data_IF_694649926082
#
_entry.id   IF_694649926082
#
_cell.length_a   1.000
_cell.length_b   1.000
_cell.length_c   1.000
_cell.angle_alpha   90.00
_cell.angle_beta   90.00
_cell.angle_gamma   90.00
#
_symmetry.space_group_name_H-M   'P 1'
#
loop_
_entity.id
_entity.type
_entity.pdbx_description
1 polymer ?
#
# COMPACT_ATOMS: atom_id res chain seq x y z
N UNK A 1 18.77 15.49 9.86
CA UNK A 1 20.07 15.25 9.81
C UNK A 1 19.32 13.84 10.33
N UNK A 2 19.14 12.73 9.84
CA UNK A 2 18.87 11.57 10.10
C UNK A 2 20.39 11.01 10.48
N UNK A 3 20.52 9.98 11.36
CA UNK A 3 22.16 9.48 11.60
C UNK A 3 21.44 8.09 11.44
N UNK A 4 22.11 7.58 10.38
CA UNK A 4 22.60 5.92 9.69
C UNK A 4 23.22 5.80 10.44
N UNK A 5 23.31 4.91 11.98
CA UNK A 5 23.59 3.82 12.98
C UNK A 5 23.44 2.43 12.31
N UNK A 6 24.49 1.89 12.05
CA UNK A 6 24.47 0.49 11.35
C UNK A 6 25.27 -0.35 12.86
N UNK A 7 24.65 -1.08 13.62
CA UNK A 7 25.45 -1.73 14.54
C UNK A 7 25.60 -3.36 13.64
N UNK A 8 26.96 -3.61 13.74
CA UNK A 8 27.30 -4.73 13.57
C UNK A 8 27.29 -5.68 14.67
N UNK A 9 26.48 -6.51 15.02
CA UNK A 9 27.25 -7.88 15.81
C UNK A 9 27.37 -9.15 14.89
N UNK A 10 28.26 -9.63 15.15
CA UNK A 10 29.20 -10.96 14.56
C UNK A 10 27.74 -12.17 14.55
N UNK A 11 28.07 -12.26 13.39
CA UNK A 11 27.78 -14.13 12.82
C UNK A 11 26.70 -14.09 12.60
N UNK A 12 25.91 -14.56 11.29
CA UNK A 12 24.58 -15.17 10.57
C UNK A 12 23.32 -14.02 10.77
N UNK A 13 23.47 -12.92 11.19
CA UNK A 13 22.07 -11.64 10.97
C UNK A 13 22.27 -11.22 10.11
N UNK A 14 21.23 -11.08 9.34
CA UNK A 14 20.60 -10.08 8.68
C UNK A 14 21.54 -8.42 9.61
N UNK A 15 21.61 -7.71 9.11
CA UNK A 15 22.34 -6.54 9.22
C UNK A 15 21.32 -5.42 10.41
N UNK A 16 21.29 -5.36 11.48
CA UNK A 16 20.24 -4.56 12.56
C UNK A 16 20.51 -2.88 11.87
N UNK A 17 19.72 -2.54 10.80
CA UNK A 17 19.60 -1.50 10.83
C UNK A 17 18.55 -0.45 11.79
N UNK A 18 19.55 0.03 12.43
CA UNK A 18 18.01 1.27 13.45
C UNK A 18 18.12 2.56 12.66
N UNK A 19 16.62 2.19 11.99
CA UNK A 19 16.02 3.94 11.78
C UNK A 19 15.64 4.60 12.49
N UNK A 20 16.12 5.57 13.15
CA UNK A 20 15.96 6.80 13.96
C UNK A 20 14.81 7.42 13.03
N UNK A 21 13.49 7.58 13.22
CA UNK A 21 12.65 8.22 12.54
C UNK A 21 12.56 9.54 13.75
N UNK A 22 13.01 10.85 13.48
CA UNK A 22 12.48 11.98 13.82
C UNK A 22 11.60 12.48 13.81
N UNK A 23 10.32 11.87 14.37
CA UNK A 23 9.18 12.95 14.67
C UNK A 23 8.73 13.80 15.46
N UNK A 24 9.82 14.44 16.44
CA UNK A 24 9.67 15.07 17.42
C UNK A 24 9.87 14.39 18.77
N UNK A 25 9.28 13.41 18.92
CA UNK A 25 9.19 12.53 20.04
C UNK A 25 9.25 11.49 20.45
N UNK A 26 9.50 10.52 19.43
CA UNK A 26 9.53 9.22 18.92
C UNK A 26 10.29 8.52 18.48
N UNK A 27 11.57 7.71 19.44
CA UNK A 27 12.81 7.16 18.40
C UNK A 27 12.47 5.37 18.49
N UNK A 28 11.99 5.05 17.17
CA UNK A 28 11.26 3.89 16.84
C UNK A 28 12.71 2.91 16.00
N UNK A 29 13.21 2.15 17.34
CA UNK A 29 14.38 1.21 16.61
C UNK A 29 13.67 -0.15 16.62
N UNK A 30 13.96 -0.74 15.34
CA UNK A 30 13.51 -1.89 15.08
C UNK A 30 14.50 -2.89 14.04
N UNK A 31 14.53 -4.38 14.15
CA UNK A 31 15.12 -5.10 13.18
C UNK A 31 14.11 -5.77 11.87
N UNK A 32 15.30 -5.97 10.55
CA UNK A 32 14.91 -6.17 9.59
C UNK A 32 14.31 -7.43 9.92
N UNK A 33 13.21 -8.13 9.49
CA UNK A 33 12.52 -9.56 9.64
C UNK A 33 12.72 -10.52 8.52
N UNK A 34 12.07 -10.01 7.80
CA UNK A 34 12.03 -10.24 5.99
C UNK A 34 11.34 -9.65 5.23
N UNK A 35 11.55 -9.47 3.85
CA UNK A 35 11.22 -8.81 2.71
C UNK A 35 10.18 -9.85 2.69
N UNK A 36 8.63 -8.58 2.11
CA UNK A 36 7.32 -8.82 2.02
C UNK A 36 7.46 -9.96 0.71
N UNK A 37 8.05 -9.22 0.05
CA UNK A 37 7.84 -9.72 -1.50
C UNK A 37 9.06 -9.54 -2.25
N UNK A 38 9.61 -10.36 -3.13
CA UNK A 38 11.04 -10.30 -3.72
C UNK A 38 11.30 -9.01 -4.49
N UNK A 39 9.86 -8.51 -5.16
CA UNK A 39 9.96 -7.49 -6.14
C UNK A 39 10.29 -6.19 -5.95
N UNK A 40 9.34 -6.01 -4.83
CA UNK A 40 9.13 -4.57 -3.79
C UNK A 40 9.67 -4.91 -2.81
N UNK A 41 10.07 -3.24 -2.58
CA UNK A 41 11.16 -3.00 -1.46
C UNK A 41 10.72 -2.47 -0.39
N UNK A 42 9.52 -3.73 0.39
CA UNK A 42 8.56 -3.64 1.48
C UNK A 42 9.13 -4.67 2.52
N UNK A 43 9.42 -4.35 3.52
CA UNK A 43 10.04 -5.29 5.30
C UNK A 43 9.22 -5.18 5.90
N UNK A 44 9.10 -6.56 6.33
CA UNK A 44 8.39 -6.75 7.86
C UNK A 44 9.60 -6.19 8.69
N UNK A 45 9.23 -5.23 9.71
CA UNK A 45 10.31 -4.70 10.92
C UNK A 45 9.66 -5.17 12.42
N UNK A 46 10.42 -5.58 12.96
CA UNK A 46 9.96 -5.88 14.76
C UNK A 46 10.57 -5.14 15.83
N UNK A 47 10.29 -4.33 16.73
CA UNK A 47 10.37 -3.60 17.63
C UNK A 47 11.26 -4.82 18.86
N UNK A 48 11.92 -3.59 19.30
CA UNK A 48 12.62 -4.48 20.56
C UNK A 48 10.95 -5.00 21.65
N UNK A 49 9.95 -4.28 21.47
CA UNK A 49 8.68 -4.54 22.40
C UNK A 49 8.34 -5.98 21.79
N UNK A 50 8.97 -6.16 20.76
CA UNK A 50 7.80 -7.25 19.56
C UNK A 50 6.82 -6.67 18.68
N UNK A 51 6.64 -5.10 18.67
CA UNK A 51 5.41 -4.83 17.90
C UNK A 51 5.92 -4.72 16.17
N UNK A 52 4.87 -5.16 15.94
CA UNK A 52 5.16 -5.17 14.45
C UNK A 52 4.94 -4.18 13.33
N UNK A 53 5.99 -3.36 12.30
CA UNK A 53 5.68 -2.52 11.57
C UNK A 53 6.13 -3.19 10.03
N UNK A 54 5.80 -2.16 8.88
CA UNK A 54 6.12 -2.57 7.69
C UNK A 54 6.69 -1.11 7.11
N UNK A 55 7.86 -1.52 6.72
CA UNK A 55 9.06 0.00 6.08
C UNK A 55 9.33 -0.42 4.61
N UNK A 56 8.69 0.14 3.68
CA UNK A 56 8.60 0.87 2.29
C UNK A 56 9.75 1.58 2.19
N UNK A 57 10.50 0.95 1.20
CA UNK A 57 11.41 2.53 0.40
C UNK A 57 10.88 2.43 -1.02
N UNK A 58 10.45 3.78 -1.59
CA UNK A 58 10.39 3.93 -2.57
C UNK A 58 10.44 5.43 -3.54
N UNK A 59 10.48 5.64 -4.70
CA UNK A 59 11.17 6.85 -5.04
C UNK A 59 9.76 8.02 -4.73
N UNK A 60 8.27 7.63 -5.19
CA UNK A 60 7.21 8.40 -5.16
C UNK A 60 6.33 7.83 -3.83
N UNK A 61 5.70 8.44 -3.41
CA UNK A 61 5.01 8.35 -2.35
C UNK A 61 3.80 9.24 -2.18
N UNK A 62 2.70 8.99 -2.00
CA UNK A 62 1.27 9.53 -2.07
C UNK A 62 1.15 9.64 -0.43
N UNK A 63 1.97 10.60 0.08
CA UNK A 63 1.53 10.61 1.68
C UNK A 63 0.29 10.97 1.92
N UNK A 64 0.21 12.74 1.81
CA UNK A 64 -1.13 12.83 1.69
C UNK A 64 -2.41 12.01 1.38
N UNK A 65 -2.22 11.43 0.35
CA UNK A 65 -3.15 10.38 0.16
C UNK A 65 -3.41 9.39 0.95
N UNK A 66 -2.28 8.90 1.61
CA UNK A 66 -2.14 7.46 2.36
C UNK A 66 -3.09 7.92 3.68
N UNK A 67 -2.63 9.31 3.92
CA UNK A 67 -3.14 10.10 5.71
C UNK A 67 -4.70 10.20 5.10
N UNK A 68 -4.96 10.69 4.25
CA UNK A 68 -6.41 10.92 4.05
C UNK A 68 -7.24 9.39 3.73
N UNK A 69 -6.37 8.60 3.35
CA UNK A 69 -7.06 6.77 3.35
C UNK A 69 -7.47 6.69 4.98
N UNK A 70 -6.20 6.93 5.66
CA UNK A 70 -6.00 6.21 7.23
C UNK A 70 -7.27 6.82 7.96
N UNK A 71 -7.62 8.39 7.84
CA UNK A 71 -8.11 9.19 8.42
C UNK A 71 -9.99 8.50 8.04
N UNK A 72 -10.29 8.29 6.89
CA UNK A 72 -11.42 7.45 6.26
C UNK A 72 -11.56 5.89 6.21
N UNK A 73 -10.36 5.40 7.60
CA UNK A 73 -10.25 3.79 7.97
C UNK A 73 -10.38 2.88 6.68
N UNK A 74 -9.59 3.75 5.62
CA UNK A 74 -9.26 2.73 3.93
C UNK A 74 -7.80 2.77 3.90
N UNK A 75 -7.15 2.65 5.10
CA UNK A 75 -5.38 2.50 5.07
C UNK A 75 -4.74 1.89 6.41
N UNK A 76 -4.01 1.00 6.75
CA UNK A 76 -3.22 1.41 7.87
C UNK A 76 -2.36 2.62 7.96
N UNK A 77 -2.32 2.74 9.64
CA UNK A 77 -1.60 3.75 9.92
C UNK A 77 -0.76 3.88 9.03
N UNK A 78 0.00 5.30 8.51
CA UNK A 78 1.10 5.88 8.13
C UNK A 78 1.88 6.60 9.70
N UNK A 79 2.72 5.98 10.25
CA UNK A 79 3.93 6.49 11.06
C UNK A 79 4.63 7.75 10.36
N UNK A 80 5.44 7.29 9.43
CA UNK A 80 6.38 8.55 8.65
C UNK A 80 5.92 8.24 7.30
N UNK A 81 6.89 9.65 6.39
CA UNK A 81 7.25 9.47 4.84
C UNK A 81 8.53 10.31 4.94
N UNK A 82 9.45 9.92 5.32
CA UNK A 82 10.92 10.94 5.48
C UNK A 82 11.52 10.60 3.87
N UNK A 83 12.38 12.08 3.51
CA UNK A 83 13.24 11.80 2.57
C UNK A 83 14.01 11.13 2.58
N UNK A 84 15.00 10.63 1.92
CA UNK A 84 16.50 10.42 1.96
C UNK A 84 17.33 10.42 0.47
N UNK A 85 18.24 10.63 0.39
CA UNK A 85 19.40 10.80 -0.95
C UNK A 85 18.74 10.02 -1.75
N UNK A 86 18.79 10.78 -2.75
CA UNK A 86 18.65 10.12 -4.51
C UNK A 86 17.26 10.04 -4.72
N UNK A 87 16.29 11.05 -4.05
CA UNK A 87 14.89 11.10 -4.18
C UNK A 87 14.60 9.49 -3.78
N UNK A 88 15.17 8.79 -3.00
CA UNK A 88 14.38 7.83 -1.75
C UNK A 88 13.46 8.42 -0.90
N UNK A 89 12.58 7.45 -0.54
CA UNK A 89 11.69 7.84 0.67
C UNK A 89 11.83 6.74 1.57
N UNK A 90 12.00 6.87 2.83
CA UNK A 90 11.33 5.91 3.76
C UNK A 90 10.02 5.70 3.97
N UNK A 91 8.81 4.72 4.39
CA UNK A 91 7.70 4.72 4.62
C UNK A 91 7.75 3.68 5.68
N UNK A 92 7.37 3.92 6.84
CA UNK A 92 6.68 2.87 8.08
C UNK A 92 5.27 3.38 8.27
N UNK A 93 4.54 1.70 8.40
CA UNK A 93 3.04 2.11 8.63
C UNK A 93 3.03 0.87 9.38
N UNK A 94 1.92 1.19 10.19
CA UNK A 94 1.16 0.00 10.75
C UNK A 94 0.73 -1.65 9.87
N UNK A 95 0.91 -2.52 10.19
CA UNK A 95 0.44 -4.00 9.72
C UNK A 95 -1.17 -3.92 9.65
N UNK A 96 -1.41 -4.08 8.06
CA UNK A 96 -2.63 -4.92 7.73
C UNK A 96 -3.66 -5.69 8.80
N UNK A 97 -4.90 -5.19 9.72
CA UNK A 97 -5.04 -6.26 10.69
C UNK A 97 -5.68 -7.56 10.21
N UNK A 98 -4.88 -8.58 10.62
CA UNK A 98 -5.08 -9.95 10.23
C UNK A 98 -6.48 -10.62 9.68
N UNK A 99 -7.44 -9.98 9.95
CA UNK A 99 -9.08 -10.59 9.68
C UNK A 99 -9.02 -9.84 8.29
N UNK A 100 -8.39 -8.64 7.84
CA UNK A 100 -8.36 -8.65 6.24
C UNK A 100 -7.79 -9.41 5.20
N UNK A 101 -8.28 -9.57 4.45
CA UNK A 101 -7.22 -10.63 2.93
C UNK A 101 -7.54 -9.85 2.01
N UNK A 102 -6.19 -10.38 1.01
CA UNK A 102 -6.25 -9.89 -0.64
C UNK A 102 -7.09 -9.80 -0.75
N UNK A 103 -7.59 -8.92 -1.68
CA UNK A 103 -8.57 -8.93 -2.64
C UNK A 103 -8.92 -10.07 -3.67
N UNK A 104 -7.27 -10.23 -4.02
CA UNK A 104 -6.19 -11.21 -4.97
C UNK A 104 -7.10 -12.86 -4.27
N UNK A 105 -6.75 -13.07 -3.78
CA UNK A 105 -6.80 -14.12 -3.02
C UNK A 105 -8.82 -14.78 -2.99
N UNK A 106 -9.17 -13.53 -1.61
CA UNK A 106 -10.57 -13.88 -2.54
C UNK A 106 -11.12 -14.21 -4.16
N UNK A 107 -10.61 -13.34 -4.58
CA UNK A 107 -11.37 -13.11 -5.79
C UNK A 107 -11.06 -14.49 -6.72
N UNK A 108 -9.94 -14.72 -6.61
CA UNK A 108 -9.46 -15.47 -7.83
C UNK A 108 -9.63 -16.82 -7.03
N UNK A 109 -10.57 -16.91 -6.59
CA UNK A 109 -11.52 -18.61 -5.57
C UNK A 109 -9.44 -19.41 -5.18
N UNK A 110 -8.71 -18.82 -4.91
CA UNK A 110 -7.50 -19.52 -4.53
C UNK A 110 -7.53 -19.50 -2.77
N UNK A 111 -9.03 -19.10 -2.02
CA UNK A 111 -9.43 -19.45 -0.95
C UNK A 111 -9.62 -20.90 -0.87
N UNK A 112 -9.55 -21.45 0.23
CA UNK A 112 -9.90 -23.03 0.34
C UNK A 112 -11.51 -23.20 0.01
N UNK A 113 -11.94 -22.21 0.25
CA UNK A 113 -13.34 -22.43 0.06
C UNK A 113 -13.80 -21.35 -1.61
N UNK A 114 -13.90 -22.56 -2.57
CA UNK A 114 -14.86 -21.51 -3.87
C UNK A 114 -15.90 -20.80 -3.06
N UNK A 115 -15.60 -19.43 -2.99
CA UNK A 115 -17.08 -18.38 -2.69
C UNK A 115 -17.91 -18.40 -4.01
N UNK A 116 -19.41 -18.62 -3.76
CA UNK A 116 -20.44 -18.17 -4.89
C UNK A 116 -20.27 -17.18 -5.72
N UNK A 117 -20.62 -17.30 -6.95
CA UNK A 117 -20.55 -16.17 -7.60
C UNK A 117 -21.55 -15.01 -6.97
N UNK A 118 -22.69 -15.20 -6.04
CA UNK A 118 -23.32 -14.23 -5.37
C UNK A 118 -22.28 -13.38 -4.10
N UNK A 119 -21.14 -14.28 -3.53
CA UNK A 119 -20.61 -13.81 -2.73
C UNK A 119 -19.60 -13.01 -3.08
N UNK A 120 -18.97 -13.58 -4.33
CA UNK A 120 -17.70 -12.87 -5.25
C UNK A 120 -18.18 -11.02 -5.79
N UNK A 121 -19.75 -10.93 -6.18
CA UNK A 121 -20.25 -9.83 -6.76
C UNK A 121 -20.32 -9.03 -5.30
N UNK A 122 -20.37 -9.95 -3.96
CA UNK A 122 -20.96 -8.59 -3.05
C UNK A 122 -19.46 -8.50 -2.41
N UNK A 123 -18.64 -9.14 -2.86
CA UNK A 123 -17.19 -8.58 -2.31
C UNK A 123 -16.90 -7.23 -3.57
N UNK A 124 -16.91 -7.31 -4.49
CA UNK A 124 -17.08 -6.25 -5.32
C UNK A 124 -17.68 -5.52 -4.96
N UNK A 125 -18.65 -5.07 -4.65
CA UNK A 125 -19.61 -4.36 -4.04
C UNK A 125 -19.02 -3.61 -3.06
N UNK A 126 -19.04 -4.14 -1.89
CA UNK A 126 -18.36 -3.68 -0.61
C UNK A 126 -16.78 -2.83 -0.96
N UNK A 127 -16.01 -3.20 -2.17
CA UNK A 127 -15.04 -2.69 -2.23
C UNK A 127 -15.33 -1.34 -3.37
N UNK A 128 -16.23 -1.15 -3.92
CA UNK A 128 -16.90 -0.16 -4.17
C UNK A 128 -17.92 0.84 -3.73
N UNK A 129 -18.52 0.53 -2.79
CA UNK A 129 -18.92 1.53 -1.34
C UNK A 129 -17.67 1.96 -0.55
N UNK A 130 -16.83 1.36 0.04
CA UNK A 130 -15.78 1.12 0.73
C UNK A 130 -14.64 2.44 -0.02
N UNK A 131 -14.29 2.06 -0.67
CA UNK A 131 -13.31 3.02 -1.51
C UNK A 131 -13.95 4.60 -2.29
N UNK A 132 -15.41 4.73 -2.08
CA UNK A 132 -16.20 5.82 -2.31
C UNK A 132 -15.72 7.49 -2.03
N UNK A 133 -15.83 7.14 -0.22
CA UNK A 133 -14.90 8.06 0.59
C UNK A 133 -13.71 9.16 0.07
N UNK A 134 -12.68 7.82 -0.17
CA UNK A 134 -11.26 8.66 -0.75
C UNK A 134 -11.66 9.35 -1.75
N UNK A 135 -12.64 9.13 -2.82
CA UNK A 135 -13.38 9.47 -4.66
C UNK A 135 -13.70 10.53 -4.24
N UNK A 136 -14.26 10.66 -3.31
CA UNK A 136 -14.92 12.41 -2.73
C UNK A 136 -14.41 13.37 -2.44
N UNK A 137 -13.43 13.04 -1.68
CA UNK A 137 -12.03 13.92 -1.35
C UNK A 137 -10.95 14.49 -2.32
N UNK A 138 -11.47 14.03 -3.19
CA UNK A 138 -10.51 14.26 -4.31
C UNK A 138 -9.21 13.36 -4.77
N UNK A 139 -9.06 12.46 -4.42
CA UNK A 139 -7.67 11.48 -4.25
C UNK A 139 -7.38 10.88 -5.43
N UNK A 140 -6.66 10.62 -5.86
CA UNK A 140 -6.60 9.04 -6.76
C UNK A 140 -5.70 8.26 -5.98
N UNK A 141 -5.76 7.01 -6.37
CA UNK A 141 -4.31 5.88 -6.28
C UNK A 141 -3.72 5.82 -7.27
N UNK A 142 -4.38 5.18 -8.36
CA UNK A 142 -3.56 5.23 -9.37
C UNK A 142 -3.23 3.40 -9.88
N UNK A 143 -3.43 2.62 -8.48
CA UNK A 143 -2.98 1.21 -9.11
C UNK A 143 -3.87 0.09 -7.89
N UNK A 144 -5.07 0.80 -8.33
CA UNK A 144 -6.57 -0.40 -7.54
C UNK A 144 -7.08 -1.51 -8.17
N UNK A 145 -5.80 -2.54 -7.74
CA UNK A 145 -5.50 -3.42 -8.34
C UNK A 145 -5.80 -4.83 -7.48
N UNK A 146 -6.49 -5.99 -7.17
CA UNK A 146 -6.85 -6.76 -6.48
C UNK A 146 -5.91 -7.01 -5.96
N UNK A 147 -4.43 -7.04 -6.21
CA UNK A 147 -3.38 -7.00 -4.71
C UNK A 147 -2.83 -5.99 -4.15
N UNK A 148 -2.97 -4.89 -4.11
CA UNK A 148 -3.17 -3.85 -3.59
C UNK A 148 -4.75 -3.18 -2.65
N UNK A 149 -5.37 -4.36 -2.73
CA UNK A 149 -6.61 -4.46 -1.78
C UNK A 149 -7.07 -5.13 -0.97
N UNK A 150 -7.11 -4.93 0.30
CA UNK A 150 -7.99 -6.03 1.30
C UNK A 150 -8.82 -5.63 1.82
N UNK A 151 -9.66 -6.81 1.81
CA UNK A 151 -11.17 -6.73 1.98
C UNK A 151 -11.19 -7.63 3.98
N UNK A 152 -12.17 -7.19 4.71
CA UNK A 152 -12.95 -7.53 5.81
C UNK A 152 -14.42 -8.13 5.58
N UNK A 153 -14.47 -9.07 4.68
CA UNK A 153 -15.93 -9.38 4.22
C UNK A 153 -16.98 -9.57 5.44
N UNK A 154 -16.60 -10.02 6.63
CA UNK A 154 -17.56 -10.10 7.93
C UNK A 154 -18.01 -8.65 8.22
N UNK A 155 -17.47 -7.45 7.76
CA UNK A 155 -17.48 -5.99 8.02
C UNK A 155 -17.21 -5.01 7.12
N UNK A 156 -17.57 -5.72 6.21
CA UNK A 156 -17.67 -5.35 4.54
C UNK A 156 -17.38 -3.45 4.67
N UNK A 157 -15.72 -4.01 4.92
CA UNK A 157 -14.93 -2.96 4.79
C UNK A 157 -13.55 -3.14 3.71
N UNK A 158 -12.90 -2.24 3.33
CA UNK A 158 -11.86 -2.15 2.26
C UNK A 158 -10.57 -1.40 3.09
N UNK A 159 -9.68 -1.82 2.94
CA UNK A 159 -8.40 -1.30 3.11
C UNK A 159 -7.40 -1.04 1.33
N UNK A 160 -6.67 -0.21 1.35
CA UNK A 160 -5.83 -0.03 0.00
C UNK A 160 -4.56 0.06 0.65
N UNK A 161 -3.62 -0.43 0.28
CA UNK A 161 -1.96 -0.06 0.21
C UNK A 161 -1.03 -0.09 -1.59
N UNK A 162 0.05 0.20 -1.25
CA UNK A 162 0.53 1.01 -2.37
C UNK A 162 0.41 2.35 -3.10
N UNK A 163 0.42 3.06 -2.38
CA UNK A 163 -0.06 4.75 -2.77
C UNK A 163 1.32 5.16 -3.57
N UNK A 164 2.27 4.27 -4.40
CA UNK A 164 3.39 5.19 -4.69
C UNK A 164 2.89 6.02 -5.83
N UNK A 165 2.06 6.14 -6.70
CA UNK A 165 1.26 6.64 -7.44
C UNK A 165 0.23 7.72 -7.23
N UNK A 166 -0.28 7.10 -5.98
CA UNK A 166 -1.53 8.35 -5.30
C UNK A 166 -1.11 9.34 -5.24
N UNK A 167 -2.13 10.76 -4.65
CA UNK A 167 -2.25 11.99 -5.10
C UNK A 167 -3.89 12.72 -5.30
N UNK A 168 -3.49 13.91 -5.79
CA UNK A 168 -5.01 14.76 -6.13
C UNK A 168 -5.15 14.14 -7.50
N UNK A 169 -6.42 14.68 -8.01
CA UNK A 169 -6.96 13.78 -9.16
C UNK A 169 -6.55 15.16 -10.30
N UNK A 170 -5.89 14.50 -10.96
CA UNK A 170 -4.97 15.01 -12.51
C UNK A 170 -4.04 15.59 -11.90
N UNK A 171 -3.15 15.46 -10.73
CA UNK A 171 -2.25 16.32 -10.00
C UNK A 171 -1.22 15.00 -9.91
N UNK A 172 -1.26 14.22 -9.81
CA UNK A 172 0.26 12.90 -10.05
C UNK A 172 -0.31 12.45 -11.15
N UNK A 173 0.56 11.92 -12.16
CA UNK A 173 1.12 11.09 -13.23
C UNK A 173 1.43 9.65 -13.19
N UNK A 174 0.90 9.01 -14.08
CA UNK A 174 1.29 7.42 -14.10
C UNK A 174 2.81 7.53 -14.50
N UNK A 175 3.93 6.67 -13.85
CA UNK A 175 5.10 6.08 -14.06
C UNK A 175 5.20 5.90 -15.52
N UNK A 176 6.35 5.68 -16.43
CA UNK A 176 6.89 5.42 -17.92
C UNK A 176 6.27 3.67 -17.70
N UNK A 177 5.68 3.28 -19.10
CA UNK A 177 5.51 2.07 -19.39
C UNK A 177 4.38 1.38 -18.51
N UNK A 178 3.15 2.10 -18.10
CA UNK A 178 2.39 1.94 -17.85
C UNK A 178 1.36 1.50 -18.80
N UNK A 179 0.99 -0.10 -19.34
CA UNK A 179 -0.06 -0.27 -20.07
C UNK A 179 -0.89 -1.71 -19.85
N UNK A 180 -2.29 -1.47 -20.43
CA UNK A 180 -2.63 -2.85 -20.50
C UNK A 180 -2.24 -3.86 -21.07
N UNK A 181 -1.91 -5.13 -20.24
CA UNK A 181 -1.44 -6.50 -20.79
C UNK A 181 -2.65 -7.63 -20.67
N UNK A 182 -2.57 -8.69 -21.43
CA UNK A 182 -2.74 -10.05 -20.56
C UNK A 182 -2.88 -9.99 -18.85
N UNK A 183 -1.61 -9.42 -18.33
CA UNK A 183 -1.49 -10.00 -16.85
C UNK A 183 -1.81 -8.66 -15.99
N UNK A 184 -1.95 -7.13 -16.35
CA UNK A 184 -2.08 -6.17 -15.83
C UNK A 184 -2.78 -5.36 -16.80
N UNK A 185 -4.24 -5.31 -16.50
CA UNK A 185 -5.38 -4.66 -16.98
C UNK A 185 -5.37 -3.23 -16.40
N UNK A 186 -5.77 -2.31 -17.54
CA UNK A 186 -5.59 -1.01 -17.46
C UNK A 186 -6.83 -0.21 -17.66
N UNK A 187 -7.59 0.73 -17.62
CA UNK A 187 -8.66 1.44 -18.20
C UNK A 187 -8.49 2.14 -19.79
N UNK A 188 -6.49 2.60 -20.07
CA UNK A 188 -6.59 2.59 -21.49
C UNK A 188 -5.30 2.19 -21.61
N UNK A 189 -5.19 1.77 -22.71
CA UNK A 189 -3.86 0.94 -23.60
C UNK A 189 -2.84 1.30 -23.15
N UNK A 190 -2.39 2.47 -23.19
CA UNK A 190 -1.63 3.36 -22.75
C UNK A 190 -1.59 4.39 -21.59
N UNK A 191 -1.00 4.92 -20.46
CA UNK A 191 -0.80 5.51 -19.45
C UNK A 191 -0.02 6.10 -19.29
N UNK A 192 1.19 6.11 -19.32
CA UNK A 192 2.83 6.25 -19.28
C UNK A 192 2.33 7.88 -19.51
N UNK A 193 2.82 8.59 -18.55
CA UNK A 193 2.75 10.15 -18.16
C UNK A 193 1.61 10.83 -18.23
N UNK A 194 0.45 9.95 -18.16
CA UNK A 194 -0.87 10.69 -18.25
C UNK A 194 -1.20 10.60 -16.87
N UNK A 195 -1.91 11.96 -16.61
CA UNK A 195 -2.11 12.45 -15.21
C UNK A 195 -3.10 11.06 -14.44
N UNK A 196 -3.40 10.80 -13.73
CA UNK A 196 -4.54 10.00 -12.65
C UNK A 196 -4.92 10.68 -12.49
N UNK A 197 -6.39 9.59 -13.11
CA UNK A 197 -7.86 10.31 -13.09
C UNK A 197 -8.76 10.06 -12.39
N UNK A 198 -9.38 10.30 -11.68
CA UNK A 198 -10.50 9.52 -10.74
C UNK A 198 -11.58 8.42 -11.36
N UNK A 199 -11.79 8.78 -12.65
CA UNK A 199 -12.25 7.80 -13.66
C UNK A 199 -11.64 6.75 -14.02
N UNK A 200 -9.87 6.71 -14.23
CA UNK A 200 -9.33 5.63 -14.01
C UNK A 200 -9.03 4.25 -12.84
N UNK A 201 -9.10 5.47 -11.84
CA UNK A 201 -9.63 4.51 -10.41
C UNK A 201 -10.78 3.66 -9.95
N UNK A 202 -12.02 4.82 -10.78
CA UNK A 202 -13.57 3.82 -10.70
C UNK A 202 -13.23 2.82 -11.76
N UNK A 203 -12.62 2.65 -13.02
CA UNK A 203 -12.81 1.79 -13.94
C UNK A 203 -12.15 0.74 -13.37
N UNK A 204 -10.65 1.21 -12.76
CA UNK A 204 -10.54 -0.22 -12.02
C UNK A 204 -10.90 -1.06 -11.08
N UNK A 205 -11.49 -0.36 -9.89
CA UNK A 205 -12.29 -0.62 -9.27
C UNK A 205 -13.48 -1.69 -9.59
N UNK A 206 -14.25 -0.86 -11.06
CA UNK A 206 -14.90 -1.62 -11.62
C UNK A 206 -14.43 -3.16 -12.23
N UNK A 207 -13.36 -3.10 -12.83
CA UNK A 207 -12.99 -4.08 -13.07
C UNK A 207 -12.24 -5.48 -12.23
N UNK A 208 -12.41 -4.96 -11.24
CA UNK A 208 -11.73 -6.20 -10.05
C UNK A 208 -13.09 -7.21 -10.08
#
# INVERSE_FOLDING_TARGET
MILLSVIHHSQSSIPSLIHVLSNGEAVISFTYVRRVDPTRLVFEVKTQDNVIYYVKFARRYGEAAHCKAYELGLAPKLLTCEELEGDWKVIVMEPIPKRYKAADDVLSGRTKRSLSDEAIQNVRSIIQEALNPFFQEGFVHGDLRSANIYVDVDKEKGMMVDFDWAGHDGKVKYPPNVRCSSTIWCPETELSFRPIELEHDRAMVKHL
#
